data_IF_726042092398
#
_entry.id   IF_726042092398
#
_cell.length_a   1.000
_cell.length_b   1.000
_cell.length_c   1.000
_cell.angle_alpha   90.00
_cell.angle_beta   90.00
_cell.angle_gamma   90.00
#
_symmetry.space_group_name_H-M   'P 1'
#
loop_
_entity.id
_entity.type
_entity.pdbx_description
1 polymer ?
#
# COMPACT_ATOMS: atom_id res chain seq x y z
N UNK A 1 11.42 -31.98 23.11
CA UNK A 1 10.19 -32.32 23.11
C UNK A 1 10.24 -31.48 21.56
N UNK A 2 9.81 -32.56 20.36
CA UNK A 2 9.98 -32.39 19.40
C UNK A 2 8.61 -31.25 18.77
N UNK A 3 8.36 -30.14 18.00
CA UNK A 3 7.42 -29.37 18.00
C UNK A 3 7.28 -29.50 16.20
N UNK A 4 6.04 -29.09 15.69
CA UNK A 4 5.89 -29.77 14.12
C UNK A 4 7.11 -28.49 13.46
N UNK A 5 7.23 -27.15 14.17
CA UNK A 5 8.11 -25.78 13.23
C UNK A 5 7.65 -25.22 12.01
N UNK A 6 6.01 -25.52 11.80
CA UNK A 6 5.37 -24.60 10.90
C UNK A 6 4.34 -23.89 11.49
N UNK A 7 4.32 -22.44 10.79
CA UNK A 7 4.00 -21.36 11.24
C UNK A 7 2.63 -21.03 10.16
N UNK A 8 2.79 -21.87 8.90
CA UNK A 8 2.12 -21.38 7.37
C UNK A 8 0.40 -21.67 7.79
N UNK A 9 -0.42 -21.67 8.70
CA UNK A 9 -1.92 -21.71 8.45
C UNK A 9 -2.64 -20.73 7.82
N UNK A 10 -3.07 -21.49 6.70
CA UNK A 10 -3.83 -20.33 6.31
C UNK A 10 -5.00 -20.93 5.74
N UNK A 11 -6.30 -20.56 6.02
CA UNK A 11 -7.77 -20.74 5.54
C UNK A 11 -8.23 -20.21 3.91
N UNK A 12 -8.56 -20.80 2.88
CA UNK A 12 -9.02 -20.46 1.57
C UNK A 12 -11.00 -19.74 1.95
N UNK A 13 -11.08 -19.01 1.21
CA UNK A 13 -12.30 -17.85 1.73
C UNK A 13 -13.10 -19.58 1.62
N UNK A 14 -13.70 -20.30 1.03
CA UNK A 14 -14.21 -21.39 0.98
C UNK A 14 -14.67 -22.00 2.35
N UNK A 15 -13.54 -22.26 3.41
CA UNK A 15 -13.20 -23.15 4.00
C UNK A 15 -13.68 -21.50 5.23
N UNK A 16 -13.37 -20.59 5.24
CA UNK A 16 -13.93 -19.31 5.96
C UNK A 16 -15.75 -19.58 6.44
N UNK A 17 -15.79 -19.11 4.85
CA UNK A 17 -17.87 -18.81 4.94
C UNK A 17 -18.15 -20.18 5.32
N UNK A 18 -17.93 -21.36 4.86
CA UNK A 18 -18.34 -22.51 5.30
C UNK A 18 -18.43 -22.62 6.82
N UNK A 19 -17.18 -22.17 7.21
CA UNK A 19 -17.07 -22.64 8.76
C UNK A 19 -18.27 -21.10 9.57
N UNK A 20 -18.57 -20.16 9.06
CA UNK A 20 -19.25 -19.19 9.28
C UNK A 20 -21.30 -19.70 9.49
N UNK A 21 -21.31 -20.33 8.41
CA UNK A 21 -22.59 -20.83 8.09
C UNK A 21 -22.65 -22.17 9.09
N UNK A 22 -21.86 -23.33 9.72
CA UNK A 22 -21.65 -24.15 10.37
C UNK A 22 -22.18 -23.32 11.71
N UNK A 23 -21.60 -22.74 11.77
CA UNK A 23 -22.16 -21.58 13.21
C UNK A 23 -23.31 -21.36 13.44
N UNK A 24 -23.90 -20.68 12.23
CA UNK A 24 -25.26 -20.59 12.48
C UNK A 24 -26.30 -21.76 12.38
N UNK A 25 -25.94 -23.00 12.11
CA UNK A 25 -26.20 -24.42 11.79
C UNK A 25 -26.72 -24.65 10.67
N UNK A 26 -27.18 -22.88 9.65
CA UNK A 26 -27.87 -23.50 8.61
C UNK A 26 -27.18 -24.66 7.62
N UNK A 27 -26.02 -25.49 8.09
CA UNK A 27 -25.29 -26.25 7.36
C UNK A 27 -25.09 -27.30 8.59
N UNK A 28 -25.58 -28.15 8.42
CA UNK A 28 -25.72 -29.90 9.23
C UNK A 28 -24.86 -30.51 8.47
N UNK A 29 -23.99 -30.79 9.18
CA UNK A 29 -22.95 -31.62 9.11
C UNK A 29 -21.75 -31.46 7.76
N UNK A 30 -21.59 -32.54 6.64
CA UNK A 30 -20.82 -32.42 5.60
C UNK A 30 -21.31 -31.44 4.52
N UNK A 31 -22.25 -30.90 4.46
CA UNK A 31 -22.97 -30.69 3.36
C UNK A 31 -22.60 -29.51 2.65
N UNK A 32 -22.43 -29.71 1.27
CA UNK A 32 -21.79 -28.49 0.43
C UNK A 32 -23.14 -27.32 0.37
N UNK A 33 -22.23 -26.29 0.65
CA UNK A 33 -23.25 -24.62 0.55
C UNK A 33 -23.96 -24.54 -0.66
N UNK A 34 -25.00 -24.33 -0.91
CA UNK A 34 -25.67 -24.09 -2.35
C UNK A 34 -24.82 -23.14 -2.41
N UNK A 35 -24.46 -22.59 -4.05
CA UNK A 35 -23.87 -21.54 -5.04
C UNK A 35 -24.81 -20.16 -4.46
N UNK A 36 -25.90 -20.04 -3.71
CA UNK A 36 -26.33 -18.86 -3.68
C UNK A 36 -26.03 -18.35 -2.23
N UNK A 37 -25.99 -19.87 -1.19
CA UNK A 37 -25.67 -19.09 0.17
C UNK A 37 -23.97 -19.29 0.36
N UNK A 38 -23.30 -19.07 -0.93
CA UNK A 38 -21.97 -18.96 -0.65
C UNK A 38 -21.52 -17.35 -0.92
N UNK A 39 -22.42 -17.20 -2.23
CA UNK A 39 -21.83 -15.77 -2.98
C UNK A 39 -22.34 -14.62 -1.81
N UNK A 40 -23.88 -14.76 -0.94
CA UNK A 40 -23.87 -14.19 0.01
C UNK A 40 -23.14 -13.63 1.40
N UNK A 41 -22.22 -15.15 1.54
CA UNK A 41 -21.35 -14.84 2.25
C UNK A 41 -20.08 -14.45 1.83
N UNK A 42 -19.52 -14.51 0.17
CA UNK A 42 -18.44 -13.56 0.00
C UNK A 42 -19.00 -12.17 0.02
N UNK A 43 -19.76 -11.71 -0.11
CA UNK A 43 -20.74 -10.40 -0.04
C UNK A 43 -20.43 -9.63 1.11
N UNK A 44 -21.34 -10.47 2.37
CA UNK A 44 -20.84 -10.48 3.83
C UNK A 44 -19.82 -10.17 3.94
N UNK A 45 -18.75 -11.43 3.33
CA UNK A 45 -17.48 -11.36 3.92
C UNK A 45 -16.25 -9.85 3.86
N UNK A 46 -17.04 -9.70 2.35
CA UNK A 46 -15.87 -8.37 1.81
C UNK A 46 -16.77 -6.98 2.45
N UNK A 47 -18.46 -6.83 2.71
CA UNK A 47 -18.74 -5.93 3.48
C UNK A 47 -17.67 -5.57 5.30
N UNK A 48 -17.91 -7.32 5.75
CA UNK A 48 -16.87 -7.03 7.07
C UNK A 48 -15.98 -6.35 6.68
N UNK A 49 -14.85 -7.09 6.00
CA UNK A 49 -13.47 -6.33 5.50
C UNK A 49 -13.36 -4.55 5.03
N UNK A 50 -14.56 -4.04 4.08
CA UNK A 50 -14.09 -3.00 4.21
C UNK A 50 -14.50 -2.43 5.69
N UNK A 51 -15.90 -2.53 6.52
CA UNK A 51 -16.11 -1.81 7.81
C UNK A 51 -14.69 -1.86 8.41
N UNK A 52 -13.92 -3.03 8.68
CA UNK A 52 -13.19 -2.96 9.53
C UNK A 52 -11.61 -1.99 8.84
N UNK A 53 -12.04 -2.54 8.21
CA UNK A 53 -10.96 -1.46 7.10
C UNK A 53 -11.04 -0.05 7.11
N UNK A 54 -12.01 0.54 7.47
CA UNK A 54 -12.59 1.97 7.51
C UNK A 54 -12.40 2.19 9.19
N UNK A 55 -12.46 1.38 9.89
CA UNK A 55 -11.85 1.82 11.81
C UNK A 55 -10.47 1.79 11.87
N UNK A 56 -9.38 1.71 11.01
CA UNK A 56 -8.09 2.26 11.35
C UNK A 56 -7.32 1.41 12.39
N UNK A 57 -8.00 0.15 12.71
CA UNK A 57 -7.95 -1.15 12.76
C UNK A 57 -6.48 -1.48 12.35
N UNK A 58 -5.51 -2.12 12.27
CA UNK A 58 -4.69 -3.24 11.58
C UNK A 58 -3.07 -2.74 10.89
N UNK A 59 -2.38 -3.00 12.65
CA UNK A 59 -0.89 -2.12 12.87
C UNK A 59 0.10 -2.96 11.53
N UNK A 60 -0.37 -4.04 11.26
CA UNK A 60 0.01 -4.98 9.87
C UNK A 60 -0.08 -3.87 8.44
N UNK A 61 -0.88 -3.40 8.52
CA UNK A 61 -1.26 -2.27 6.77
C UNK A 61 -0.24 -1.75 6.83
N UNK A 62 0.25 -1.25 7.78
CA UNK A 62 1.26 0.22 7.56
C UNK A 62 2.44 -0.52 7.26
N UNK A 63 3.06 0.25 6.16
CA UNK A 63 3.81 0.15 4.84
C UNK A 63 4.64 1.16 4.21
N UNK A 64 5.49 2.00 3.66
CA UNK A 64 6.11 2.47 3.28
C UNK A 64 6.29 2.69 1.64
N UNK A 65 6.10 3.44 1.52
CA UNK A 65 6.00 4.07 -0.40
C UNK A 65 6.90 5.33 -0.47
N UNK A 66 7.53 5.01 -1.68
CA UNK A 66 8.03 6.06 -2.63
C UNK A 66 7.32 7.27 -3.80
N UNK A 67 7.44 8.29 -3.17
CA UNK A 67 6.69 9.20 -4.45
C UNK A 67 8.20 10.05 -5.43
N UNK A 68 8.20 9.10 -6.38
CA UNK A 68 9.12 9.99 -7.17
C UNK A 68 8.16 11.35 -7.56
N UNK A 69 9.31 12.59 -7.41
CA UNK A 69 8.62 14.29 -7.52
C UNK A 69 9.52 14.71 -8.74
N UNK A 70 8.61 15.84 -9.63
CA UNK A 70 8.96 16.13 -10.89
C UNK A 70 9.14 17.69 -10.45
N UNK A 71 10.32 18.09 -10.74
CA UNK A 71 10.59 19.77 -10.92
C UNK A 71 9.60 20.61 -11.16
N UNK A 72 9.09 21.36 -10.09
CA UNK A 72 7.31 22.06 -10.50
C UNK A 72 6.76 21.62 -10.29
N UNK A 73 6.45 20.61 -10.41
CA UNK A 73 5.07 19.59 -10.00
C UNK A 73 4.33 19.76 -8.56
N UNK A 74 3.13 19.74 -7.93
CA UNK A 74 2.36 20.06 -6.71
C UNK A 74 1.57 19.41 -6.44
N UNK A 75 1.14 18.58 -7.50
CA UNK A 75 0.06 17.31 -7.11
C UNK A 75 0.57 16.40 -8.02
N UNK A 76 0.17 15.04 -7.33
CA UNK A 76 0.84 13.50 -7.71
C UNK A 76 -0.55 12.56 -7.34
N UNK A 77 -0.74 11.69 -8.83
CA UNK A 77 -1.92 10.46 -8.35
C UNK A 77 -1.02 9.60 -7.80
N UNK A 78 -1.16 8.93 -6.54
CA UNK A 78 -0.78 7.73 -6.04
C UNK A 78 -2.07 6.52 -6.09
N UNK A 79 -1.48 5.44 -6.66
CA UNK A 79 -2.54 4.54 -6.80
C UNK A 79 -2.13 3.47 -8.07
N UNK A 80 -2.98 2.29 -8.65
CA UNK A 80 -2.58 1.12 -9.57
C UNK A 80 -2.41 1.76 -11.03
N UNK A 81 -3.37 2.98 -11.01
CA UNK A 81 -3.26 3.68 -12.58
C UNK A 81 -2.63 5.51 -11.95
N UNK A 82 -1.88 5.58 -11.14
CA UNK A 82 -1.26 7.10 -10.56
C UNK A 82 0.00 7.29 -11.47
N UNK A 83 0.43 8.49 -10.92
CA UNK A 83 1.91 8.72 -11.32
C UNK A 83 3.20 7.69 -10.40
N UNK A 84 4.20 8.06 -11.15
CA UNK A 84 5.42 6.84 -10.53
C UNK A 84 5.36 7.14 -8.87
N UNK A 85 5.19 5.60 -8.30
CA UNK A 85 5.38 5.99 -6.66
C UNK A 85 5.34 4.23 -6.89
N UNK A 86 5.99 3.71 -5.97
CA UNK A 86 6.20 2.27 -5.67
C UNK A 86 6.29 2.63 -3.87
N UNK A 87 6.79 0.89 -3.63
CA UNK A 87 6.13 0.86 -2.14
C UNK A 87 8.20 0.67 -2.14
N UNK A 88 7.97 0.53 -0.95
CA UNK A 88 9.94 0.84 -0.70
C UNK A 88 10.63 -0.07 -1.02
N UNK A 89 10.18 -1.67 -0.42
CA UNK A 89 11.15 -2.74 -0.67
C UNK A 89 11.19 -2.66 -2.37
N UNK A 90 10.48 -2.66 -3.36
CA UNK A 90 10.51 -2.64 -5.18
C UNK A 90 11.28 -1.32 -5.22
N UNK A 91 11.70 -0.19 -5.05
CA UNK A 91 12.03 0.91 -4.85
C UNK A 91 14.01 0.48 -5.51
N UNK A 92 14.57 0.62 -6.47
CA UNK A 92 15.80 0.01 -6.59
C UNK A 92 16.45 1.64 -7.29
N UNK A 93 17.38 2.07 -6.84
CA UNK A 93 18.37 3.34 -7.31
C UNK A 93 19.72 3.13 -7.42
N UNK A 94 20.18 3.46 -8.67
CA UNK A 94 21.56 3.61 -9.40
C UNK A 94 21.72 4.57 -10.74
N UNK A 95 22.84 4.65 -11.31
CA UNK A 95 23.26 5.93 -11.60
C UNK A 95 23.75 5.32 -13.23
N UNK A 96 23.80 5.68 -13.81
CA UNK A 96 24.74 5.70 -15.63
C UNK A 96 26.17 6.28 -15.58
N UNK A 97 26.13 4.85 -16.14
CA UNK A 97 27.71 5.12 -15.94
C UNK A 97 28.56 5.31 -17.40
N UNK A 98 27.72 6.12 -18.36
CA UNK A 98 27.99 6.63 -19.35
C UNK A 98 27.36 7.78 -19.92
N UNK A 99 27.24 9.06 -20.92
CA UNK A 99 26.73 10.40 -20.82
C UNK A 99 26.03 9.18 -22.52
N UNK A 100 24.70 9.22 -22.60
CA UNK A 100 23.28 9.00 -23.32
C UNK A 100 23.11 10.68 -24.27
N UNK A 101 22.80 9.97 -25.69
CA UNK A 101 21.92 11.05 -26.89
C UNK A 101 20.41 10.68 -26.31
N UNK A 102 19.75 11.79 -26.74
CA UNK A 102 18.23 11.79 -27.16
C UNK A 102 18.38 10.74 -28.15
N UNK A 103 17.35 9.32 -27.91
CA UNK A 103 16.71 8.42 -28.90
C UNK A 103 17.71 7.08 -28.52
N UNK A 104 18.42 7.47 -27.67
CA UNK A 104 19.17 6.07 -26.93
C UNK A 104 18.58 5.04 -26.12
N UNK A 105 18.29 3.51 -26.55
CA UNK A 105 17.84 2.76 -25.79
C UNK A 105 18.94 1.55 -24.78
N UNK A 106 19.88 1.97 -25.02
CA UNK A 106 20.72 1.12 -24.53
C UNK A 106 21.80 1.66 -23.50
N UNK A 107 21.36 1.38 -22.03
CA UNK A 107 21.72 2.26 -20.52
C UNK A 107 22.94 1.45 -20.42
N UNK A 108 24.18 2.09 -19.85
CA UNK A 108 24.87 1.43 -18.80
C UNK A 108 24.83 1.68 -17.53
N UNK A 109 24.64 1.03 -16.85
CA UNK A 109 24.41 1.45 -15.19
C UNK A 109 25.11 1.18 -14.42
N UNK A 110 25.08 1.68 -13.14
CA UNK A 110 26.18 0.97 -11.92
C UNK A 110 26.16 -0.46 -11.81
N UNK A 111 24.95 -0.85 -11.36
CA UNK A 111 24.42 -1.83 -11.34
C UNK A 111 23.09 -2.33 -11.51
N UNK A 112 22.29 -3.26 -12.05
CA UNK A 112 21.08 -3.84 -12.85
C UNK A 112 20.55 -4.91 -11.70
N UNK A 113 21.34 -4.66 -10.08
CA UNK A 113 20.62 -5.80 -9.62
C UNK A 113 19.09 -5.83 -9.02
N UNK A 114 18.42 -6.39 -8.91
CA UNK A 114 16.97 -6.69 -8.91
C UNK A 114 15.88 -5.93 -10.26
N UNK A 115 16.66 -5.45 -10.82
CA UNK A 115 15.62 -5.53 -11.95
C UNK A 115 15.51 -6.51 -12.95
N UNK A 116 14.53 -6.39 -13.39
CA UNK A 116 13.52 -7.23 -14.58
C UNK A 116 12.86 -6.39 -15.46
N UNK A 117 12.97 -7.37 -16.79
CA UNK A 117 12.13 -6.90 -18.13
C UNK A 117 10.73 -6.76 -17.31
N UNK A 118 10.02 -5.74 -18.25
CA UNK A 118 8.99 -5.42 -17.99
C UNK A 118 9.07 -4.09 -16.69
N UNK A 119 9.87 -3.97 -15.99
CA UNK A 119 10.04 -2.68 -14.64
C UNK A 119 10.00 -1.57 -15.10
N UNK A 120 8.86 -0.28 -14.67
CA UNK A 120 9.17 0.64 -14.93
C UNK A 120 10.43 0.93 -14.54
N UNK A 121 11.61 2.29 -15.66
CA UNK A 121 12.69 2.79 -15.78
C UNK A 121 12.36 4.64 -15.60
N UNK A 122 12.91 4.90 -14.70
CA UNK A 122 12.90 6.57 -14.83
C UNK A 122 14.29 7.00 -14.91
N UNK A 123 14.71 7.92 -16.09
CA UNK A 123 15.78 8.37 -16.32
C UNK A 123 16.25 9.87 -16.00
N UNK A 124 17.13 10.20 -15.62
CA UNK A 124 17.28 12.01 -15.16
C UNK A 124 17.69 12.41 -16.89
N UNK A 125 17.16 13.35 -17.29
CA UNK A 125 18.00 13.92 -18.37
C UNK A 125 18.77 15.10 -17.87
N UNK A 126 19.07 15.96 -18.69
CA UNK A 126 19.92 17.15 -18.60
C UNK A 126 19.04 17.96 -18.25
N UNK A 127 17.80 18.32 -18.46
CA UNK A 127 17.13 19.01 -18.23
C UNK A 127 15.91 19.03 -17.15
N UNK A 128 17.15 18.38 -15.88
CA UNK A 128 16.33 18.18 -14.71
C UNK A 128 14.60 17.75 -14.93
N UNK A 129 14.49 16.75 -15.70
CA UNK A 129 13.46 16.09 -16.09
C UNK A 129 13.36 14.50 -15.91
N UNK A 130 12.85 13.80 -15.32
CA UNK A 130 13.08 12.52 -15.69
C UNK A 130 12.00 11.60 -16.63
N UNK A 131 12.48 10.45 -17.30
CA UNK A 131 11.96 10.12 -18.40
C UNK A 131 11.40 8.37 -18.07
N UNK A 132 10.14 8.33 -17.90
CA UNK A 132 9.68 7.02 -17.31
C UNK A 132 9.58 6.20 -18.90
N UNK A 133 10.38 4.92 -18.84
CA UNK A 133 9.38 4.42 -19.63
C UNK A 133 9.85 2.55 -19.08
N UNK A 134 10.09 1.64 -19.67
CA UNK A 134 9.40 0.51 -19.26
C UNK A 134 11.44 -0.75 -19.71
N UNK A 135 11.56 -1.35 -18.56
CA UNK A 135 12.68 -2.04 -19.29
C UNK A 135 12.07 -3.32 -20.23
N UNK A 136 13.03 -3.27 -21.51
CA UNK A 136 12.70 -4.38 -22.48
C UNK A 136 13.75 -5.27 -21.94
N UNK A 137 14.65 -5.57 -22.09
CA UNK A 137 15.78 -6.53 -21.63
C UNK A 137 16.66 -5.96 -20.70
N UNK A 138 16.99 -7.13 -19.92
CA UNK A 138 18.00 -7.12 -18.75
C UNK A 138 19.67 -7.92 -19.44
N UNK A 139 20.52 -7.05 -20.17
CA UNK A 139 21.33 -7.34 -20.90
C UNK A 139 22.22 -7.86 -19.95
N UNK A 140 22.85 -7.16 -18.94
CA UNK A 140 23.90 -7.84 -18.14
C UNK A 140 23.77 -7.14 -16.70
N UNK A 141 24.64 -7.80 -15.77
CA UNK A 141 24.77 -6.69 -14.54
C UNK A 141 24.75 -5.63 -14.57
N UNK A 142 24.83 -4.76 -15.26
CA UNK A 142 25.60 -3.28 -15.43
C UNK A 142 25.02 -2.92 -16.86
N UNK A 143 23.98 -3.50 -17.33
CA UNK A 143 23.74 -2.86 -18.81
C UNK A 143 21.40 -3.41 -18.87
N UNK A 144 20.95 -2.13 -19.10
CA UNK A 144 19.76 -2.50 -19.70
C UNK A 144 19.09 -1.79 -21.32
N UNK A 145 18.35 -2.80 -21.62
CA UNK A 145 17.95 -2.06 -23.09
C UNK A 145 16.60 -1.38 -22.60
N UNK A 146 16.21 -0.63 -22.84
CA UNK A 146 14.65 0.61 -22.79
C UNK A 146 13.76 0.02 -24.13
N UNK A 147 12.41 -0.01 -23.62
CA UNK A 147 11.64 0.12 -24.62
C UNK A 147 11.50 1.04 -25.29
N UNK A 148 11.41 2.34 -24.69
CA UNK A 148 11.73 3.36 -25.57
C UNK A 148 12.80 4.37 -25.68
N UNK A 149 12.99 5.10 -26.74
CA UNK A 149 14.93 5.65 -26.22
C UNK A 149 14.12 7.44 -25.40
N UNK A 150 15.05 7.75 -24.85
CA UNK A 150 15.43 9.00 -24.11
C UNK A 150 14.86 10.30 -24.87
N UNK A 151 13.69 11.43 -24.74
CA UNK A 151 13.53 12.60 -25.17
C UNK A 151 14.79 13.54 -25.77
N UNK A 152 15.70 13.52 -24.47
CA UNK A 152 16.60 14.23 -24.53
C UNK A 152 18.55 13.62 -24.08
N UNK A 153 19.02 14.28 -23.67
CA UNK A 153 20.10 13.71 -23.60
C UNK A 153 20.48 13.34 -21.63
N UNK A 154 21.54 12.63 -21.42
CA UNK A 154 21.24 12.02 -19.62
C UNK A 154 23.27 12.11 -19.74
N UNK A 155 23.06 12.84 -19.02
CA UNK A 155 24.76 13.01 -18.38
C UNK A 155 25.40 11.74 -17.82
N UNK A 156 26.87 11.54 -17.56
CA UNK A 156 27.20 10.68 -16.93
C UNK A 156 27.10 11.00 -15.61
N UNK A 157 26.55 9.73 -14.52
CA UNK A 157 26.00 10.24 -13.37
C UNK A 157 24.59 10.61 -12.55
N UNK A 158 24.11 10.76 -14.01
CA UNK A 158 22.55 10.55 -13.92
C UNK A 158 21.83 9.79 -12.96
N UNK A 159 20.67 9.82 -12.05
CA UNK A 159 19.86 8.91 -11.77
C UNK A 159 18.95 8.00 -12.29
N UNK A 160 19.28 6.73 -12.15
CA UNK A 160 18.00 6.12 -12.78
C UNK A 160 17.17 5.11 -11.65
N UNK A 161 15.92 5.33 -11.69
CA UNK A 161 15.26 4.58 -10.83
C UNK A 161 14.40 3.32 -11.49
N UNK A 162 14.05 2.57 -10.94
CA UNK A 162 13.60 1.51 -11.38
C UNK A 162 12.68 0.84 -10.11
N UNK A 163 11.59 0.35 -10.40
CA UNK A 163 10.14 -0.44 -9.69
C UNK A 163 9.37 -1.41 -10.73
N UNK A 164 8.74 -2.89 -10.15
CA UNK A 164 7.81 -3.28 -11.01
C UNK A 164 6.72 -3.28 -10.81
N UNK A 165 6.15 -2.68 -9.82
CA UNK A 165 4.66 -2.16 -8.93
C UNK A 165 3.96 -0.78 -8.85
N UNK A 166 2.98 -0.57 -9.52
CA UNK A 166 2.72 1.09 -8.77
C UNK A 166 2.19 0.32 -7.42
N UNK A 167 2.17 1.31 -6.49
CA UNK A 167 1.81 1.36 -5.38
C UNK A 167 0.54 1.28 -5.02
N UNK A 168 -0.55 0.65 -4.40
CA UNK A 168 -1.69 0.38 -4.22
C UNK A 168 -2.41 1.66 -3.72
N UNK A 169 -3.42 2.62 -3.84
CA UNK A 169 -4.06 3.27 -3.28
C UNK A 169 -4.28 3.46 -1.83
N UNK A 170 -3.29 4.86 -1.20
CA UNK A 170 -3.35 4.29 0.68
C UNK A 170 -4.57 4.89 0.93
N UNK A 171 -5.44 3.87 1.95
CA UNK A 171 -6.09 4.74 3.35
C UNK A 171 -5.92 6.20 3.33
N UNK A 172 -4.88 5.80 3.89
CA UNK A 172 -5.09 6.92 4.66
C UNK A 172 -2.83 7.17 4.63
N UNK A 173 -2.10 8.25 4.38
CA UNK A 173 -0.68 8.76 5.03
C UNK A 173 -0.71 9.28 6.24
N UNK A 174 0.00 8.90 6.98
CA UNK A 174 0.51 9.09 8.55
C UNK A 174 1.59 9.74 8.79
N UNK A 175 2.83 9.76 7.59
CA UNK A 175 4.14 10.27 8.29
C UNK A 175 4.28 10.89 6.26
N UNK A 176 5.01 12.05 6.32
CA UNK A 176 5.81 12.56 5.15
C UNK A 176 7.09 12.56 5.75
N UNK A 177 8.52 12.09 5.03
CA UNK A 177 9.89 12.74 4.53
C UNK A 177 10.01 12.54 3.35
N UNK A 178 10.64 13.51 2.76
CA UNK A 178 11.81 13.90 1.79
C UNK A 178 13.36 13.11 2.45
N UNK A 179 13.88 12.46 0.93
CA UNK A 179 15.00 12.00 1.12
C UNK A 179 15.26 12.35 -0.33
N UNK A 180 16.86 12.85 -1.09
CA UNK A 180 17.36 12.88 -1.92
C UNK A 180 18.41 12.27 -2.28
N UNK A 181 18.21 11.53 -3.61
CA UNK A 181 19.54 10.25 -3.52
C UNK A 181 20.66 9.97 -3.56
N UNK A 182 21.12 11.27 -3.45
CA UNK A 182 22.73 11.49 -2.69
C UNK A 182 22.58 11.53 -1.49
N UNK A 183 22.06 11.39 -0.46
CA UNK A 183 21.83 11.57 0.55
C UNK A 183 21.27 10.47 1.31
N UNK A 184 21.64 10.05 2.72
CA UNK A 184 21.12 8.93 2.94
C UNK A 184 19.92 9.15 4.32
N UNK A 185 20.20 11.15 4.48
CA UNK A 185 19.25 11.32 5.75
C UNK A 185 18.05 11.58 5.21
N UNK A 186 16.97 11.26 6.05
CA UNK A 186 15.46 11.11 5.97
C UNK A 186 14.82 12.73 6.64
N UNK A 187 14.09 13.41 6.13
CA UNK A 187 13.95 14.64 6.86
C UNK A 187 12.49 14.90 6.58
N UNK A 188 11.51 15.12 8.18
CA UNK A 188 10.08 14.90 8.11
C UNK A 188 9.70 16.04 7.47
N UNK A 189 8.49 15.68 6.66
CA UNK A 189 7.92 16.52 5.80
C UNK A 189 6.15 16.85 6.72
N UNK A 190 5.99 17.91 7.11
CA UNK A 190 4.98 18.75 7.65
C UNK A 190 3.61 18.28 7.19
N UNK A 191 2.57 17.50 7.50
CA UNK A 191 1.71 16.95 6.95
C UNK A 191 0.54 18.77 7.35
N UNK A 192 -0.24 18.79 6.23
CA UNK A 192 -0.91 19.64 6.15
C UNK A 192 -2.78 19.76 6.04
N UNK A 193 -3.58 20.24 6.08
CA UNK A 193 -5.18 19.91 6.15
C UNK A 193 -4.98 20.66 4.54
N UNK A 194 -6.23 20.29 4.73
CA UNK A 194 -6.71 20.55 3.07
C UNK A 194 -6.83 22.17 3.05
N UNK A 195 -7.41 23.16 4.20
CA UNK A 195 -7.71 24.24 3.58
C UNK A 195 -6.11 24.96 4.21
N UNK A 196 -5.42 24.45 4.71
CA UNK A 196 -3.68 25.19 4.98
C UNK A 196 -2.85 25.25 3.51
N UNK A 197 -3.04 23.97 2.87
CA UNK A 197 -2.37 23.71 1.57
C UNK A 197 -3.57 24.90 0.54
N UNK A 198 -4.85 24.55 0.56
CA UNK A 198 -5.61 25.51 -0.70
C UNK A 198 -5.57 26.77 -0.28
N UNK A 199 -5.23 27.67 1.13
CA UNK A 199 -5.15 28.68 1.31
C UNK A 199 -3.53 29.22 0.89
N UNK A 200 -3.06 28.78 0.56
CA UNK A 200 -1.59 29.01 -0.01
C UNK A 200 -1.58 29.81 -1.42
N UNK A 201 -1.49 31.05 -1.55
CA UNK A 201 -1.25 32.34 -2.55
C UNK A 201 -0.43 31.13 -3.88
N UNK A 202 0.66 31.33 -3.76
CA UNK A 202 1.91 30.06 -5.00
C UNK A 202 1.96 29.05 -4.45
N UNK A 203 1.41 28.46 -4.72
CA UNK A 203 1.31 26.51 -5.03
C UNK A 203 2.66 25.89 -5.92
N UNK A 204 3.16 26.97 -6.83
CA UNK A 204 4.21 26.73 -7.85
C UNK A 204 5.27 27.08 -7.70
N UNK A 205 6.12 27.71 -6.31
CA UNK A 205 7.18 28.12 -5.40
C UNK A 205 7.89 26.76 -5.98
N UNK A 206 9.08 26.80 -6.29
CA UNK A 206 9.88 25.98 -6.39
C UNK A 206 11.16 26.04 -5.50
N UNK A 207 11.04 25.03 -4.71
CA UNK A 207 12.55 24.83 -4.13
C UNK A 207 12.00 23.61 -3.28
N UNK A 208 12.60 23.55 -1.78
CA UNK A 208 12.80 21.93 -0.59
C UNK A 208 11.08 21.93 -0.51
N UNK A 209 10.73 20.58 -0.90
CA UNK A 209 9.20 20.27 -0.60
C UNK A 209 9.30 20.22 0.97
N UNK A 210 8.46 20.93 1.66
CA UNK A 210 8.66 21.15 3.71
C UNK A 210 6.85 20.59 3.72
N UNK A 211 6.02 20.58 3.09
CA UNK A 211 4.93 20.57 3.64
C UNK A 211 4.48 19.75 2.36
N UNK A 212 2.83 18.63 2.82
CA UNK A 212 2.08 17.87 1.96
C UNK A 212 1.12 17.62 2.68
N UNK A 213 0.06 17.51 1.67
CA UNK A 213 -1.06 17.17 1.95
C UNK A 213 -1.82 16.07 1.14
N UNK A 214 -2.51 15.20 1.91
CA UNK A 214 -3.20 13.72 1.34
C UNK A 214 -4.45 13.89 0.57
N UNK A 215 -5.54 13.62 0.14
CA UNK A 215 -6.54 13.53 -0.21
C UNK A 215 -7.09 12.13 -0.90
N UNK A 216 -7.82 11.32 -0.03
CA UNK A 216 -8.11 9.54 -0.37
C UNK A 216 -9.33 10.45 -1.70
N UNK A 217 -8.90 9.98 -2.72
CA UNK A 217 -10.15 10.15 -4.30
C UNK A 217 -10.52 8.52 -4.37
N UNK A 218 -11.56 8.18 -4.83
CA UNK A 218 -11.92 6.40 -4.91
C UNK A 218 -10.94 5.76 -5.89
N UNK A 219 -10.63 6.46 -6.75
CA UNK A 219 -9.70 5.09 -7.62
C UNK A 219 -7.82 5.65 -7.13
N UNK A 220 -7.67 6.68 -7.29
CA UNK A 220 -6.24 7.30 -6.72
C UNK A 220 -6.34 8.28 -5.73
N UNK A 221 -5.45 7.96 -4.75
CA UNK A 221 -5.40 9.00 -4.04
C UNK A 221 -4.80 10.26 -4.62
N UNK A 222 -4.61 11.62 -3.88
CA UNK A 222 -3.95 12.88 -4.49
C UNK A 222 -2.99 13.30 -3.26
N UNK A 223 -1.78 13.33 -3.51
CA UNK A 223 -0.53 14.05 -2.60
C UNK A 223 -0.54 15.52 -3.30
N UNK A 224 -0.71 16.19 -2.10
CA UNK A 224 -0.34 17.64 -2.75
C UNK A 224 0.73 18.08 -1.97
N UNK A 225 2.05 18.83 -2.40
CA UNK A 225 3.41 19.40 -1.90
C UNK A 225 3.61 20.52 -2.16
N UNK A 226 4.51 21.21 -1.22
CA UNK A 226 4.66 22.61 -1.44
C UNK A 226 5.76 22.20 -0.17
N UNK A 227 6.91 23.60 -0.78
CA UNK A 227 7.71 23.99 -2.24
C UNK A 227 7.22 23.08 -2.88
N UNK A 228 7.44 23.15 -4.58
CA UNK A 228 7.74 21.84 -5.24
C UNK A 228 9.11 21.68 -5.55
N UNK A 229 9.00 20.62 -5.69
CA UNK A 229 10.67 19.67 -5.86
C UNK A 229 11.45 21.13 -7.04
N UNK A 230 12.73 21.16 -6.67
CA UNK A 230 13.79 21.65 -7.36
C UNK A 230 14.52 20.66 -8.46
N UNK A 231 14.25 19.72 -8.03
CA UNK A 231 14.87 18.51 -8.64
C UNK A 231 14.77 17.25 -8.24
N UNK A 232 14.74 16.60 -9.87
CA UNK A 232 13.92 14.91 -9.57
C UNK A 232 14.48 14.09 -8.91
N UNK A 233 15.84 14.06 -8.41
CA UNK A 233 16.46 13.86 -7.04
C UNK A 233 16.29 13.41 -6.13
N UNK A 234 15.23 14.54 -5.30
CA UNK A 234 14.13 14.63 -4.68
C UNK A 234 12.77 13.35 -4.89
N UNK A 235 12.82 12.60 -3.74
CA UNK A 235 11.72 12.01 -3.68
C UNK A 235 10.83 12.24 -2.07
N UNK A 236 9.44 11.62 -1.91
CA UNK A 236 8.83 11.29 -0.61
C UNK A 236 8.98 10.16 -0.09
N UNK A 237 9.27 9.65 0.64
CA UNK A 237 9.17 8.51 1.27
C UNK A 237 8.32 8.65 2.70
N UNK A 238 7.11 8.00 2.62
CA UNK A 238 6.09 7.82 3.45
C UNK A 238 5.16 6.81 4.10
N UNK A 239 5.03 6.74 4.97
CA UNK A 239 4.00 5.88 5.58
C UNK A 239 2.54 5.94 5.45
N UNK A 240 1.68 4.17 5.36
CA UNK A 240 0.98 4.59 4.62
C UNK A 240 -0.13 3.54 4.93
N UNK A 241 -1.27 3.24 5.32
CA UNK A 241 -2.07 2.40 5.46
C UNK A 241 -2.86 2.01 4.44
N UNK A 242 -1.99 0.64 3.82
CA UNK A 242 -2.53 0.31 2.56
C UNK A 242 -4.10 -0.30 2.54
N UNK A 243 -4.92 -0.41 1.30
CA UNK A 243 -6.10 -0.68 1.24
C UNK A 243 -6.05 -2.96 1.41
N UNK A 244 -6.97 -3.21 2.46
CA UNK A 244 -7.09 -4.31 2.81
C UNK A 244 -7.85 -5.07 1.21
N UNK A 245 -7.32 -6.50 0.57
CA UNK A 245 -7.62 -6.88 -0.70
C UNK A 245 -9.44 -6.75 -0.16
N UNK A 246 -9.82 -7.35 -1.70
CA UNK A 246 -11.27 -8.09 -1.22
C UNK A 246 -11.36 -9.31 -2.57
N UNK A 247 -12.28 -10.05 -1.87
CA UNK A 247 -12.20 -11.71 -2.11
C UNK A 247 -12.92 -11.95 -3.29
N UNK A 248 -12.27 -12.47 -4.09
CA UNK A 248 -12.81 -12.72 -5.71
C UNK A 248 -12.91 -14.02 -5.90
N UNK A 249 -12.23 -14.58 -5.66
CA UNK A 249 -12.33 -16.31 -5.69
C UNK A 249 -12.58 -17.20 -4.35
N UNK A 250 -13.06 -18.41 -4.66
CA UNK A 250 -12.89 -19.50 -3.51
C UNK A 250 -11.82 -19.77 -3.19
N UNK A 251 -11.11 -19.90 -3.65
CA UNK A 251 -9.76 -20.22 -3.33
C UNK A 251 -8.57 -18.93 -2.59
N UNK A 252 -9.38 -17.92 -2.98
CA UNK A 252 -8.03 -16.83 -2.26
C UNK A 252 -8.27 -16.63 -0.81
N UNK A 253 -6.90 -16.45 -0.09
CA UNK A 253 -6.78 -16.71 0.69
C UNK A 253 -7.38 -15.32 1.90
N UNK A 254 -8.09 -15.07 2.33
CA UNK A 254 -7.93 -13.76 3.19
C UNK A 254 -6.43 -12.83 3.67
N UNK A 255 -6.64 -11.24 3.14
CA UNK A 255 -5.38 -10.64 3.58
C UNK A 255 -5.49 -9.94 4.86
N UNK A 256 -5.44 -10.91 5.97
CA UNK A 256 -5.28 -10.82 7.80
C UNK A 256 -4.03 -11.76 8.13
N UNK A 257 -3.30 -11.71 9.03
CA UNK A 257 -3.05 -12.12 9.89
C UNK A 257 -3.44 -13.70 10.10
N UNK A 258 -3.29 -15.08 10.27
CA UNK A 258 -3.48 -16.55 10.65
C UNK A 258 -4.37 -15.59 12.55
N UNK A 259 -4.31 -14.76 13.03
CA UNK A 259 -5.36 -14.83 14.77
C UNK A 259 -6.20 -14.49 14.35
N UNK A 260 -6.46 -13.12 13.21
CA UNK A 260 -7.71 -12.88 13.09
C UNK A 260 -8.46 -13.82 12.50
N UNK A 261 -8.29 -15.04 12.16
CA UNK A 261 -9.02 -16.23 11.05
C UNK A 261 -10.87 -16.41 11.90
N UNK A 262 -10.15 -16.45 13.56
CA UNK A 262 -11.49 -16.67 14.05
C UNK A 262 -12.43 -15.93 14.88
N UNK A 263 -11.78 -14.10 15.06
CA UNK A 263 -12.87 -13.15 14.98
C UNK A 263 -13.68 -13.59 13.66
N UNK A 264 -12.65 -13.29 12.52
CA UNK A 264 -13.53 -12.82 11.10
C UNK A 264 -14.78 -14.16 11.29
N UNK A 265 -14.51 -15.44 11.09
CA UNK A 265 -15.49 -16.32 11.15
C UNK A 265 -16.69 -15.98 12.38
N UNK A 266 -16.25 -15.71 13.18
CA UNK A 266 -17.91 -15.37 14.20
C UNK A 266 -18.77 -14.08 13.98
N UNK A 267 -17.83 -13.11 13.89
CA UNK A 267 -18.16 -11.93 13.36
C UNK A 267 -19.18 -11.57 11.98
N UNK A 268 -18.47 -12.52 10.68
CA UNK A 268 -19.37 -13.08 9.25
C UNK A 268 -20.46 -13.93 9.61
N UNK A 269 -19.89 -14.61 10.68
CA UNK A 269 -21.51 -15.56 10.83
C UNK A 269 -22.55 -14.54 11.97
N UNK A 270 -22.27 -13.50 12.73
CA UNK A 270 -23.07 -12.41 13.13
C UNK A 270 -23.82 -12.00 12.18
N UNK A 271 -23.35 -11.34 11.05
CA UNK A 271 -23.89 -10.27 10.21
C UNK A 271 -24.94 -11.15 8.89
N UNK A 272 -24.30 -12.46 8.93
CA UNK A 272 -25.45 -13.68 8.13
C UNK A 272 -26.59 -14.48 9.02
N UNK A 273 -26.45 -13.86 10.27
CA UNK A 273 -27.50 -14.43 11.43
C UNK A 273 -28.92 -13.78 11.44
N UNK A 274 -28.66 -11.94 10.79
CA UNK A 274 -29.77 -11.40 10.60
C UNK A 274 -30.25 -11.61 9.17
N UNK A 275 -30.10 -12.15 8.27
CA UNK A 275 -30.29 -12.74 6.94
C UNK A 275 -31.02 -14.37 6.73
N UNK A 276 -30.53 -14.98 7.99
CA UNK A 276 -30.59 -16.59 8.04
C UNK A 276 -31.75 -16.79 9.17
N UNK A 277 -33.04 -16.90 9.45
CA UNK A 277 -33.97 -16.82 10.35
C UNK A 277 -33.51 -18.16 11.30
N UNK A 278 -32.03 -17.50 12.65
CA UNK A 278 -31.75 -18.36 13.50
C UNK A 278 -32.21 -17.62 14.62
N UNK A 279 -32.83 -18.88 15.50
CA UNK A 279 -33.32 -18.60 16.54
C UNK A 279 -32.79 -17.76 17.81
N UNK A 280 -33.44 -16.58 18.80
CA UNK A 280 -32.69 -15.77 19.02
C UNK A 280 -31.97 -15.74 20.17
N UNK A 281 -31.80 -16.84 20.94
CA UNK A 281 -31.01 -17.62 22.00
C UNK A 281 -29.55 -17.85 21.42
N UNK A 282 -29.52 -18.40 19.70
CA UNK A 282 -28.20 -18.73 19.26
C UNK A 282 -27.47 -17.25 18.98
N UNK A 283 -28.38 -16.60 18.43
CA UNK A 283 -28.05 -15.14 17.48
C UNK A 283 -27.06 -14.23 19.08
N UNK A 284 -27.43 -14.24 20.01
CA UNK A 284 -26.82 -13.35 21.30
C UNK A 284 -25.87 -14.50 21.67
N UNK A 285 -25.99 -15.55 21.53
CA UNK A 285 -24.48 -16.78 22.11
C UNK A 285 -23.86 -16.24 20.56
N UNK A 286 -24.03 -16.02 19.47
CA UNK A 286 -23.24 -16.00 18.08
C UNK A 286 -22.66 -14.00 18.42
N UNK A 287 -23.55 -13.55 19.02
CA UNK A 287 -23.04 -11.88 19.24
C UNK A 287 -22.15 -11.68 20.13
N UNK A 288 -22.68 -12.18 21.32
CA UNK A 288 -21.56 -12.18 22.74
C UNK A 288 -20.16 -12.81 22.54
N UNK A 289 -19.52 -13.53 21.47
CA UNK A 289 -18.77 -14.00 21.43
C UNK A 289 -18.11 -13.22 20.03
N UNK A 290 -18.73 -12.70 19.15
CA UNK A 290 -17.93 -12.65 18.01
C UNK A 290 -17.53 -10.66 18.69
N UNK A 291 -18.53 -10.48 19.70
CA UNK A 291 -17.67 -8.96 20.60
C UNK A 291 -16.20 -8.99 21.01
N UNK A 292 -17.11 -9.99 22.01
CA UNK A 292 -15.49 -10.81 22.54
C UNK A 292 -14.34 -10.71 21.86
N UNK A 293 -14.26 -11.34 21.02
CA UNK A 293 -13.05 -12.65 20.14
C UNK A 293 -12.65 -10.95 18.84
N UNK A 294 -13.64 -9.48 18.73
CA UNK A 294 -13.00 -8.90 18.32
C UNK A 294 -12.04 -8.02 19.54
N UNK A 295 -13.10 -7.65 20.73
CA UNK A 295 -12.08 -6.68 21.71
C UNK A 295 -10.33 -7.61 21.61
N UNK A 296 -10.74 -8.77 22.18
CA UNK A 296 -9.33 -9.17 22.35
C UNK A 296 -8.54 -9.13 21.08
N UNK A 297 -8.72 -9.17 19.71
CA UNK A 297 -7.74 -8.43 19.09
C UNK A 297 -7.33 -7.39 18.98
N UNK A 298 -8.30 -6.78 19.22
CA UNK A 298 -7.41 -4.93 18.66
C UNK A 298 -6.77 -4.85 19.68
N UNK A 299 -7.25 -5.23 21.06
CA UNK A 299 -6.24 -4.68 22.36
C UNK A 299 -4.78 -5.74 22.04
N UNK A 300 -4.75 -6.44 21.26
CA UNK A 300 -3.57 -7.25 20.70
C UNK A 300 -2.85 -6.32 19.72
N UNK A 301 -3.44 -5.82 18.31
CA UNK A 301 -3.53 -5.13 17.28
C UNK A 301 -2.63 -3.81 17.84
N UNK A 302 -2.72 -2.83 19.02
CA UNK A 302 -1.95 -1.78 19.22
C UNK A 302 -0.86 -1.41 19.18
N UNK A 303 -0.16 -0.69 19.01
CA UNK A 303 1.38 -0.28 18.98
C UNK A 303 1.52 -0.62 20.44
N UNK A 304 2.86 -1.12 20.50
CA UNK A 304 3.89 -1.45 22.12
C UNK A 304 4.31 -0.23 22.55
N UNK A 305 3.49 1.00 22.63
CA UNK A 305 4.14 2.21 23.18
C UNK A 305 4.26 2.94 24.60
N UNK A 306 4.71 3.55 25.04
CA UNK A 306 4.45 3.65 26.21
C UNK A 306 3.74 4.92 26.07
N UNK A 307 2.81 5.15 27.28
CA UNK A 307 1.73 6.12 27.37
C UNK A 307 2.55 7.24 28.43
N UNK A 308 2.87 8.36 28.08
CA UNK A 308 3.72 9.42 28.83
C UNK A 308 2.65 10.06 29.38
N UNK A 309 1.79 9.92 30.34
CA UNK A 309 0.70 11.31 30.83
C UNK A 309 1.92 12.38 32.08
N UNK A 310 2.02 13.41 31.43
CA UNK A 310 2.52 14.56 32.02
C UNK A 310 1.16 15.48 32.66
N UNK A 311 1.26 15.82 33.97
CA UNK A 311 0.51 17.42 34.17
C UNK A 311 0.84 18.04 33.87
N UNK A 312 -0.06 19.17 32.97
CA UNK A 312 0.19 20.48 32.66
C UNK A 312 0.85 21.11 33.69
N UNK A 313 1.72 21.40 33.70
CA UNK A 313 1.94 22.72 34.90
C UNK A 313 2.23 23.97 34.53
N UNK A 314 1.15 24.24 34.33
CA UNK A 314 0.45 26.15 34.15
C UNK A 314 1.39 26.91 35.34
#
# INVERSE_FOLDING_TARGET
MATSGTITYTMPTVDVVTKAFSKLGVKIGEQELEPHEFQDGIDSLNLLIKNWAAQGLHLWTKDEAVLFLDAGKSDYLVGATGDEACQLDDFIGTTTLLAKVSTDTVFQLVSTAGMVAGDSVGIELDNNTRHWTTILTVDSSIQITLTAGIPSASKLGSTAFTFTTLVSRPQRILSFRRKTFANDNEIPVITWSREEYFNQINKSSKGTVVNAYYSPQLNNGRVYVWQTANSVNDFIRYTFERQLEDVTTDTDNLDFPQEWLLPIIYNLADILADDYDVTPAKMQKINAKAASLLDDILGWDEEMTSLFIQPDFN
#
